data_IF_298512526185
#
_entry.id   IF_298512526185
#
_cell.length_a   1.000
_cell.length_b   1.000
_cell.length_c   1.000
_cell.angle_alpha   90.00
_cell.angle_beta   90.00
_cell.angle_gamma   90.00
#
_symmetry.space_group_name_H-M   'P 1'
#
loop_
_entity.id
_entity.type
_entity.pdbx_description
1 polymer ?
#
# COMPACT_ATOMS: atom_id res chain seq x y z
N UNK A 1 13.43 -42.13 1.39
CA UNK A 1 13.87 -41.21 0.72
C UNK A 1 12.60 -39.65 0.89
N UNK A 2 12.23 -40.13 0.25
CA UNK A 2 10.87 -39.17 -0.18
C UNK A 2 10.23 -38.21 1.22
N UNK A 3 10.61 -38.77 2.41
CA UNK A 3 10.30 -37.55 3.39
C UNK A 3 10.75 -36.84 3.86
N UNK A 4 12.71 -37.33 3.80
CA UNK A 4 13.73 -36.45 3.96
C UNK A 4 13.35 -35.13 2.94
N UNK A 5 13.40 -35.52 1.43
CA UNK A 5 13.36 -34.53 0.21
C UNK A 5 12.26 -33.72 0.25
N UNK A 6 10.72 -33.93 0.94
CA UNK A 6 9.90 -33.32 1.61
C UNK A 6 10.26 -31.74 2.44
N UNK A 7 10.86 -32.82 4.12
CA UNK A 7 11.36 -32.05 4.85
C UNK A 7 13.11 -31.03 4.12
N UNK A 8 13.30 -31.53 3.59
CA UNK A 8 14.53 -30.57 2.79
C UNK A 8 13.54 -29.79 2.03
N UNK A 9 12.43 -29.46 1.30
CA UNK A 9 11.63 -28.83 0.68
C UNK A 9 11.15 -27.82 1.03
N UNK A 10 10.58 -28.61 2.48
CA UNK A 10 9.94 -27.47 3.23
C UNK A 10 10.59 -26.77 3.70
N UNK A 11 11.18 -26.96 4.66
CA UNK A 11 12.77 -26.44 5.38
C UNK A 11 13.15 -25.01 4.08
N UNK A 12 13.35 -25.62 3.08
CA UNK A 12 13.83 -23.90 1.99
C UNK A 12 12.67 -23.39 1.69
N UNK A 13 11.39 -24.09 1.55
CA UNK A 13 10.48 -22.83 1.46
C UNK A 13 10.20 -22.23 2.42
N UNK A 14 10.03 -22.68 3.84
CA UNK A 14 10.12 -21.79 4.94
C UNK A 14 11.08 -20.70 5.16
N UNK A 15 12.97 -21.10 4.65
CA UNK A 15 13.36 -20.33 4.75
C UNK A 15 13.51 -19.23 3.80
N UNK A 16 13.13 -19.64 2.67
CA UNK A 16 12.64 -18.23 1.19
C UNK A 16 11.42 -17.59 1.93
N UNK A 17 10.44 -17.88 2.39
CA UNK A 17 9.46 -17.24 2.79
C UNK A 17 9.74 -16.15 4.26
N UNK A 18 10.64 -16.98 5.01
CA UNK A 18 10.83 -15.90 5.94
C UNK A 18 12.73 -14.86 5.11
N UNK A 19 12.81 -15.38 4.54
CA UNK A 19 14.42 -14.16 4.13
C UNK A 19 13.42 -13.11 3.14
N UNK A 20 12.25 -13.23 2.27
CA UNK A 20 11.32 -12.39 1.71
C UNK A 20 10.34 -11.31 3.18
N UNK A 21 9.99 -12.78 3.88
CA UNK A 21 9.15 -11.72 4.89
C UNK A 21 9.89 -10.27 5.56
N UNK A 22 11.53 -11.55 6.43
CA UNK A 22 12.07 -10.31 6.54
C UNK A 22 12.81 -8.95 6.05
N UNK A 23 12.84 -9.23 4.72
CA UNK A 23 13.35 -7.89 3.72
C UNK A 23 12.52 -7.27 3.31
N UNK A 24 10.84 -7.37 2.74
CA UNK A 24 9.60 -6.95 3.21
C UNK A 24 9.83 -6.05 4.56
N UNK A 25 9.43 -6.74 5.67
CA UNK A 25 9.99 -5.65 6.90
C UNK A 25 10.99 -4.51 6.96
N UNK A 26 11.97 -5.00 6.54
CA UNK A 26 12.77 -4.27 6.75
C UNK A 26 12.85 -2.82 5.60
N UNK A 27 12.34 -2.98 4.43
CA UNK A 27 12.20 -2.52 3.01
C UNK A 27 10.98 -1.33 4.47
N UNK A 28 9.46 -1.70 4.86
CA UNK A 28 9.19 -1.19 5.40
C UNK A 28 9.63 -0.06 6.48
N UNK A 29 10.14 -0.67 7.28
CA UNK A 29 10.41 -0.02 8.54
C UNK A 29 11.46 0.70 8.52
N UNK A 30 12.90 1.01 7.23
CA UNK A 30 13.76 1.66 7.12
C UNK A 30 13.03 3.20 6.65
N UNK A 31 11.72 3.12 6.35
CA UNK A 31 11.67 4.67 6.07
C UNK A 31 10.73 5.39 7.29
N UNK A 32 10.53 4.62 8.41
CA UNK A 32 9.88 5.29 9.44
C UNK A 32 11.14 5.59 10.50
N UNK A 33 12.43 4.84 10.72
CA UNK A 33 13.45 5.09 11.31
C UNK A 33 14.21 6.01 11.20
N UNK A 34 13.95 6.59 9.64
CA UNK A 34 14.41 7.99 9.01
C UNK A 34 13.56 8.75 8.87
N UNK A 35 12.42 8.74 9.51
CA UNK A 35 10.89 10.11 8.88
C UNK A 35 11.99 11.02 10.02
N UNK A 36 12.25 10.91 11.40
CA UNK A 36 12.37 11.71 12.24
C UNK A 36 14.05 13.00 11.40
N UNK A 37 14.93 12.33 10.71
CA UNK A 37 15.96 12.72 10.30
C UNK A 37 15.09 13.70 9.32
N UNK A 38 14.23 13.10 8.28
CA UNK A 38 13.80 13.94 6.87
C UNK A 38 12.45 14.77 7.40
N UNK A 39 11.73 14.90 8.86
CA UNK A 39 11.64 15.66 8.92
C UNK A 39 11.91 16.83 9.20
N UNK A 40 13.30 16.86 9.46
CA UNK A 40 14.44 17.80 10.28
C UNK A 40 14.51 18.86 8.52
N UNK A 41 15.25 17.63 8.02
CA UNK A 41 16.06 17.93 6.98
C UNK A 41 15.14 18.55 5.55
N UNK A 42 13.50 18.24 5.70
CA UNK A 42 12.72 18.91 4.74
C UNK A 42 11.53 19.95 5.19
N UNK A 43 10.85 20.88 4.36
CA UNK A 43 9.70 21.43 5.15
C UNK A 43 8.58 20.61 4.93
N UNK A 44 7.54 20.94 5.92
CA UNK A 44 6.21 20.32 5.64
C UNK A 44 5.51 20.44 4.06
N UNK A 45 6.05 21.64 3.32
CA UNK A 45 5.29 21.74 2.33
C UNK A 45 6.57 21.00 1.37
N UNK A 46 7.67 19.91 1.35
CA UNK A 46 8.18 19.02 0.62
C UNK A 46 7.21 17.89 0.75
N UNK A 47 7.08 17.24 2.08
CA UNK A 47 6.35 16.20 2.23
C UNK A 47 5.03 16.31 1.45
N UNK A 48 4.43 17.27 1.44
CA UNK A 48 2.95 17.62 0.62
C UNK A 48 3.53 17.36 -0.86
N UNK A 49 3.94 17.87 -1.57
CA UNK A 49 4.43 17.99 -2.88
C UNK A 49 4.74 16.23 -3.22
N UNK A 50 5.82 15.79 -2.10
CA UNK A 50 6.05 14.10 -2.38
C UNK A 50 4.61 13.31 -1.88
N UNK A 51 3.91 13.54 -0.85
CA UNK A 51 2.60 13.75 -0.67
C UNK A 51 1.57 13.26 -2.09
N UNK A 52 1.29 14.20 -3.16
CA UNK A 52 0.87 14.09 -4.04
C UNK A 52 1.59 13.18 -5.45
N UNK A 53 2.57 13.31 -5.01
CA UNK A 53 3.54 12.47 -6.29
C UNK A 53 3.08 11.07 -5.74
N UNK A 54 3.21 11.09 -4.49
CA UNK A 54 3.25 9.49 -4.09
C UNK A 54 1.74 8.71 -3.99
N UNK A 55 1.06 9.40 -3.67
CA UNK A 55 -0.69 9.05 -3.88
C UNK A 55 -1.21 9.12 -5.72
N UNK A 56 -0.76 10.02 -6.30
CA UNK A 56 -1.08 9.77 -7.91
C UNK A 56 -0.59 8.57 -8.00
N UNK A 57 0.79 8.20 -7.79
CA UNK A 57 1.75 6.79 -8.74
C UNK A 57 1.34 5.96 -7.92
N UNK A 58 0.22 5.42 -6.62
CA UNK A 58 -0.47 4.53 -6.15
C UNK A 58 -1.18 4.08 -6.65
N UNK A 59 -2.09 5.14 -7.23
CA UNK A 59 -3.07 4.75 -7.95
C UNK A 59 -2.83 3.91 -9.08
N UNK A 60 -1.60 5.16 -10.05
CA UNK A 60 -1.79 4.92 -11.29
C UNK A 60 -0.83 3.79 -11.77
N UNK A 61 0.14 3.57 -10.70
CA UNK A 61 1.46 2.21 -11.04
C UNK A 61 0.08 0.57 -11.29
N UNK A 62 -0.90 0.90 -10.53
CA UNK A 62 -2.00 -0.33 -10.97
C UNK A 62 -2.61 -0.45 -12.08
N UNK A 63 -2.79 0.57 -12.83
CA UNK A 63 -3.22 0.93 -14.24
C UNK A 63 -2.23 0.98 -14.95
N UNK A 64 -1.24 0.64 -14.79
CA UNK A 64 0.31 0.66 -15.42
C UNK A 64 0.41 -0.07 -16.77
N UNK A 65 0.40 -1.47 -15.81
CA UNK A 65 0.42 -2.79 -16.77
C UNK A 65 -1.11 -3.30 -17.47
N UNK A 66 -2.38 -3.02 -16.71
CA UNK A 66 -3.82 -3.07 -17.24
C UNK A 66 -3.78 -4.66 -16.52
N UNK A 67 -2.84 -5.22 -15.55
CA UNK A 67 -2.93 -6.39 -14.73
C UNK A 67 -2.27 -7.18 -15.62
N UNK A 68 -1.48 -7.38 -16.99
CA UNK A 68 -0.52 -8.49 -17.09
C UNK A 68 0.25 -8.86 -16.67
N UNK A 69 1.37 -7.67 -15.66
CA UNK A 69 2.34 -7.66 -14.23
C UNK A 69 1.97 -9.32 -13.48
N UNK A 70 0.13 -9.49 -13.21
CA UNK A 70 -0.05 -10.65 -12.18
C UNK A 70 0.13 -11.87 -13.21
N UNK A 71 -0.09 -11.82 -14.66
CA UNK A 71 0.14 -12.94 -15.46
C UNK A 71 1.25 -13.62 -15.49
N UNK A 72 2.47 -12.82 -15.28
CA UNK A 72 3.87 -13.09 -15.61
C UNK A 72 4.58 -14.15 -14.71
N UNK A 73 3.60 -14.41 -13.86
CA UNK A 73 4.15 -15.36 -12.18
C UNK A 73 3.20 -16.44 -12.66
N UNK A 74 1.82 -16.61 -13.65
CA UNK A 74 1.24 -17.64 -14.25
C UNK A 74 1.80 -18.48 -15.54
N UNK A 75 2.35 -17.18 -16.22
CA UNK A 75 2.67 -17.79 -17.92
C UNK A 75 3.46 -18.95 -17.58
N UNK A 76 3.56 -19.63 -18.91
CA UNK A 76 4.69 -20.55 -19.22
C UNK A 76 6.16 -20.36 -19.14
N UNK A 77 6.99 -21.26 -19.42
CA UNK A 77 8.23 -20.70 -19.56
C UNK A 77 8.42 -20.15 -21.07
N UNK A 78 8.33 -20.68 -21.61
CA UNK A 78 7.96 -20.25 -23.32
C UNK A 78 7.16 -18.80 -23.46
N UNK A 79 6.10 -18.47 -22.93
CA UNK A 79 5.46 -17.66 -22.78
C UNK A 79 5.99 -16.09 -21.69
N UNK A 80 6.67 -16.09 -21.02
CA UNK A 80 7.79 -15.51 -20.21
C UNK A 80 8.58 -14.19 -20.83
N UNK A 81 8.97 -14.59 -21.81
CA UNK A 81 9.92 -13.19 -22.99
C UNK A 81 8.57 -12.11 -23.27
N UNK A 82 7.63 -13.26 -24.28
CA UNK A 82 6.81 -12.31 -24.64
C UNK A 82 5.23 -11.79 -23.51
N UNK A 83 5.36 -12.13 -22.62
CA UNK A 83 4.73 -11.90 -21.44
C UNK A 83 5.46 -10.01 -21.16
N UNK A 84 6.69 -10.80 -20.86
CA UNK A 84 7.40 -9.58 -20.03
C UNK A 84 7.63 -8.21 -21.10
N UNK A 85 7.93 -8.35 -22.67
CA UNK A 85 7.70 -7.50 -23.44
C UNK A 85 7.03 -6.79 -23.84
N UNK A 86 5.30 -7.86 -23.80
CA UNK A 86 4.00 -7.04 -23.58
C UNK A 86 3.88 -6.04 -22.76
N UNK A 87 4.11 -6.21 -21.31
CA UNK A 87 4.28 -5.38 -20.21
C UNK A 87 4.71 -4.35 -20.45
N UNK A 88 6.15 -4.67 -20.72
CA UNK A 88 6.97 -2.84 -20.97
C UNK A 88 6.59 -2.21 -22.08
N UNK A 89 5.98 -3.12 -23.66
CA UNK A 89 5.41 -2.18 -24.40
C UNK A 89 4.14 -1.25 -23.62
N UNK A 90 2.79 -2.02 -23.08
CA UNK A 90 1.53 -1.65 -22.46
C UNK A 90 2.10 -0.47 -21.49
N UNK A 91 2.97 -0.52 -20.63
CA UNK A 91 3.53 0.34 -19.58
C UNK A 91 3.93 1.50 -20.40
N UNK A 92 4.82 1.63 -21.05
CA UNK A 92 5.73 2.63 -21.97
C UNK A 92 4.54 3.68 -22.54
N UNK A 93 3.58 3.01 -23.29
CA UNK A 93 2.75 3.67 -24.33
C UNK A 93 1.77 4.34 -23.09
N UNK A 94 1.26 3.34 -21.90
CA UNK A 94 0.79 4.19 -20.84
C UNK A 94 1.13 5.21 -20.16
N UNK A 95 2.57 4.86 -20.06
CA UNK A 95 3.37 5.82 -19.61
C UNK A 95 3.81 7.96 -20.54
N UNK A 96 3.62 7.49 -21.34
CA UNK A 96 3.93 8.18 -22.59
C UNK A 96 2.31 9.23 -22.73
N UNK A 97 1.31 8.47 -22.46
CA UNK A 97 0.15 8.96 -22.79
C UNK A 97 -0.58 9.69 -21.88
N UNK A 98 0.27 9.29 -20.59
CA UNK A 98 0.08 9.78 -19.09
C UNK A 98 0.80 11.47 -18.96
N UNK A 99 2.12 11.53 -18.78
CA UNK A 99 3.00 12.50 -19.40
C UNK A 99 2.52 13.38 -20.18
N UNK A 100 1.72 13.13 -21.95
CA UNK A 100 1.28 14.06 -22.59
C UNK A 100 0.00 14.63 -21.91
N UNK A 101 -0.44 14.32 -21.57
CA UNK A 101 -1.80 14.60 -20.83
C UNK A 101 -1.26 15.41 -19.84
N UNK A 102 -0.49 15.23 -18.80
CA UNK A 102 0.12 16.26 -17.86
C UNK A 102 0.40 17.20 -18.49
N UNK A 103 1.25 17.07 -19.79
CA UNK A 103 1.80 18.07 -20.20
C UNK A 103 1.09 19.17 -20.99
N UNK A 104 0.04 19.02 -21.69
CA UNK A 104 -1.06 19.53 -22.48
C UNK A 104 -1.89 20.15 -20.99
N UNK A 105 -2.59 19.37 -20.07
CA UNK A 105 -3.15 20.10 -18.48
C UNK A 105 -2.14 20.67 -18.16
N UNK A 106 -1.29 21.25 -18.51
CA UNK A 106 -0.29 22.37 -17.94
C UNK A 106 -0.68 23.65 -18.45
N UNK A 107 -0.41 23.33 -20.02
CA UNK A 107 -0.03 24.56 -21.22
C UNK A 107 -2.17 25.00 -20.83
N UNK A 108 -3.39 24.01 -20.64
CA UNK A 108 -4.72 24.75 -20.48
C UNK A 108 -4.62 25.01 -19.02
N UNK A 109 -4.03 25.48 -18.09
CA UNK A 109 -4.00 26.00 -17.07
C UNK A 109 -4.47 25.33 -15.84
N UNK A 110 -4.95 23.94 -16.51
CA UNK A 110 -5.46 23.36 -14.91
C UNK A 110 -5.05 23.25 -14.06
N UNK A 111 -5.53 23.69 -12.51
CA UNK A 111 -4.94 23.49 -10.68
C UNK A 111 -4.22 22.70 -10.71
N UNK A 112 -4.67 21.45 -10.86
CA UNK A 112 -4.24 20.29 -10.89
C UNK A 112 -2.80 19.82 -11.27
N UNK A 113 -2.44 20.45 -12.64
CA UNK A 113 -1.41 19.98 -13.07
C UNK A 113 -0.47 20.91 -13.04
N UNK A 114 -0.74 22.38 -13.09
CA UNK A 114 0.19 23.39 -12.12
C UNK A 114 0.67 23.28 -10.86
N UNK A 115 0.09 22.34 -10.05
CA UNK A 115 0.27 21.92 -8.84
C UNK A 115 0.93 20.70 -8.32
N UNK A 116 0.94 20.09 -9.65
CA UNK A 116 1.88 18.70 -9.34
C UNK A 116 3.19 19.10 -9.49
N UNK A 117 4.32 18.63 -8.61
CA UNK A 117 5.36 18.81 -8.17
C UNK A 117 6.43 18.59 -9.49
N UNK A 118 6.44 17.40 -10.01
CA UNK A 118 7.50 17.58 -11.12
C UNK A 118 7.06 16.33 -12.11
N UNK A 119 6.68 16.73 -13.69
CA UNK A 119 6.19 15.90 -14.67
C UNK A 119 6.90 15.13 -15.42
N UNK A 120 8.37 15.53 -15.18
CA UNK A 120 9.69 15.30 -15.72
C UNK A 120 10.16 13.64 -14.81
N UNK A 121 10.13 13.62 -13.34
CA UNK A 121 10.39 13.25 -12.18
C UNK A 121 9.17 11.55 -12.08
N UNK A 122 8.01 12.65 -12.81
CA UNK A 122 7.29 11.17 -13.02
C UNK A 122 7.08 10.25 -13.99
N UNK A 123 7.67 11.10 -14.89
CA UNK A 123 7.93 10.50 -16.44
C UNK A 123 9.19 8.88 -15.98
N UNK A 124 9.92 9.26 -15.53
CA UNK A 124 11.25 8.24 -15.10
C UNK A 124 11.22 7.79 -13.95
N UNK A 125 10.08 7.99 -13.11
CA UNK A 125 9.68 6.99 -11.91
C UNK A 125 8.67 6.00 -12.73
N UNK A 126 7.82 6.39 -13.49
CA UNK A 126 6.83 5.54 -13.79
C UNK A 126 7.96 4.27 -14.74
N UNK A 127 8.61 4.53 -15.50
CA UNK A 127 10.08 3.47 -16.28
C UNK A 127 10.18 2.71 -15.20
N UNK A 128 11.27 3.82 -14.77
CA UNK A 128 11.91 3.17 -13.53
C UNK A 128 11.02 1.52 -12.96
N UNK A 129 9.58 2.07 -12.39
CA UNK A 129 8.71 0.91 -11.84
C UNK A 129 8.66 -0.09 -12.53
N UNK A 130 8.36 0.55 -14.07
CA UNK A 130 7.85 -0.48 -14.94
C UNK A 130 8.74 -1.63 -14.75
N UNK A 131 9.74 -1.57 -15.20
CA UNK A 131 11.13 -2.02 -15.39
C UNK A 131 11.17 -3.04 -14.04
N UNK A 132 11.17 -2.53 -13.03
CA UNK A 132 11.36 -3.04 -11.70
C UNK A 132 10.22 -4.45 -11.08
N UNK A 133 9.07 -3.56 -11.59
CA UNK A 133 7.93 -4.40 -11.62
C UNK A 133 8.40 -5.71 -12.42
N UNK A 134 8.38 -5.95 -13.71
CA UNK A 134 8.38 -6.63 -14.35
C UNK A 134 9.61 -7.69 -14.38
N UNK A 135 11.14 -7.31 -14.19
CA UNK A 135 11.66 -8.10 -13.46
C UNK A 135 11.76 -8.58 -11.92
N UNK A 136 10.90 -8.06 -11.34
CA UNK A 136 10.38 -8.88 -10.06
C UNK A 136 9.72 -9.69 -10.07
N UNK A 137 8.44 -9.91 -10.96
CA UNK A 137 8.00 -10.72 -11.34
C UNK A 137 8.61 -11.83 -11.82
N UNK A 138 9.34 -11.39 -12.77
CA UNK A 138 10.45 -12.62 -13.50
C UNK A 138 10.83 -13.73 -12.70
N UNK A 139 11.77 -12.58 -11.36
CA UNK A 139 12.75 -13.21 -10.64
C UNK A 139 11.56 -14.12 -9.50
N UNK A 140 9.98 -13.67 -9.30
CA UNK A 140 9.28 -14.39 -8.43
C UNK A 140 8.99 -15.88 -9.17
N UNK A 141 8.61 -15.78 -10.74
CA UNK A 141 8.14 -17.01 -11.58
C UNK A 141 9.39 -17.73 -11.81
N UNK A 142 10.97 -17.50 -11.53
CA UNK A 142 11.93 -17.90 -11.57
C UNK A 142 12.18 -18.54 -10.33
N UNK A 143 11.25 -18.41 -9.51
CA UNK A 143 11.71 -18.90 -7.32
C UNK A 143 12.68 -18.06 -7.15
N UNK A 144 13.58 -16.96 -7.83
CA UNK A 144 14.41 -16.56 -7.21
C UNK A 144 14.70 -15.72 -5.87
N UNK A 145 13.60 -16.32 -5.01
CA UNK A 145 13.52 -15.22 -3.85
C UNK A 145 14.72 -14.40 -2.89
N UNK A 146 15.60 -15.13 -3.19
CA UNK A 146 16.65 -14.06 -2.49
C UNK A 146 16.91 -13.18 -3.44
N UNK A 147 16.97 -13.16 -4.78
CA UNK A 147 16.99 -11.55 -5.44
C UNK A 147 15.97 -10.64 -5.09
N UNK A 148 14.55 -11.19 -4.58
CA UNK A 148 13.57 -10.39 -4.40
C UNK A 148 14.10 -9.90 -2.92
N UNK A 149 14.69 -10.48 -2.34
CA UNK A 149 15.06 -10.38 -0.45
C UNK A 149 15.73 -9.00 -0.92
N UNK A 150 17.14 -9.21 -1.48
CA UNK A 150 17.81 -8.52 -1.60
C UNK A 150 17.83 -6.99 -2.51
N UNK A 151 16.72 -7.16 -3.53
CA UNK A 151 16.06 -6.17 -4.26
C UNK A 151 15.23 -4.85 -3.08
N UNK A 152 14.53 -5.63 -2.28
CA UNK A 152 13.73 -5.21 -1.06
C UNK A 152 15.10 -4.23 -0.05
N UNK A 153 15.82 -4.66 -0.01
CA UNK A 153 17.02 -4.24 0.80
C UNK A 153 17.47 -3.06 0.19
N UNK A 154 18.14 -3.34 -1.40
CA UNK A 154 18.43 -2.06 -1.86
C UNK A 154 17.42 -0.86 -2.27
N UNK A 155 16.62 -1.51 -2.00
CA UNK A 155 14.87 -0.06 -2.96
C UNK A 155 14.69 0.76 -1.31
N UNK A 156 14.68 -0.06 -0.01
CA UNK A 156 14.40 0.39 1.09
C UNK A 156 15.97 1.50 1.42
N UNK A 157 17.27 0.44 1.40
CA UNK A 157 18.26 1.41 2.17
C UNK A 157 18.50 2.65 0.79
N UNK A 158 18.34 2.89 -0.85
CA UNK A 158 18.67 3.58 -1.57
C UNK A 158 18.12 4.40 -1.16
N UNK A 159 16.49 4.23 -1.02
CA UNK A 159 15.44 5.22 -0.69
C UNK A 159 15.65 6.47 0.16
N UNK A 160 16.03 5.48 1.30
CA UNK A 160 16.36 6.06 2.57
C UNK A 160 17.71 7.35 2.24
N UNK A 161 18.87 6.43 1.79
CA UNK A 161 20.31 7.54 1.61
C UNK A 161 19.64 8.32 0.77
N UNK A 162 19.15 8.21 -0.65
CA UNK A 162 19.45 9.31 -1.64
C UNK A 162 18.29 10.50 -0.96
N UNK A 163 17.05 10.20 -0.02
CA UNK A 163 16.30 11.01 0.56
C UNK A 163 17.00 11.87 1.35
N UNK A 164 18.10 11.50 1.96
CA UNK A 164 18.96 12.23 3.39
C UNK A 164 20.05 12.76 2.34
N UNK A 165 20.56 12.29 1.47
CA UNK A 165 21.48 13.09 0.70
C UNK A 165 21.16 14.49 0.27
N UNK A 166 19.58 14.15 -0.86
CA UNK A 166 19.08 15.24 -1.50
C UNK A 166 18.92 16.41 -0.55
N UNK A 167 19.14 15.86 1.10
CA UNK A 167 18.02 16.55 2.22
C UNK A 167 19.34 17.06 2.54
N UNK A 168 20.49 17.42 2.60
CA UNK A 168 21.57 17.68 3.09
C UNK A 168 21.84 18.62 1.71
N UNK A 169 22.11 18.45 0.33
CA UNK A 169 22.23 18.74 -0.86
C UNK A 169 21.40 20.25 -0.64
N UNK A 170 20.17 20.41 -0.33
CA UNK A 170 19.21 21.74 -0.25
C UNK A 170 19.36 21.78 -1.43
N UNK A 171 18.43 20.83 -2.56
CA UNK A 171 18.24 21.29 -4.35
C UNK A 171 17.24 22.40 -3.94
N UNK A 172 17.31 23.75 -4.94
CA UNK A 172 16.47 24.58 -4.53
C UNK A 172 15.70 24.56 -5.78
N UNK A 173 15.35 23.81 -6.72
CA UNK A 173 14.27 23.80 -7.90
C UNK A 173 13.85 22.29 -7.80
N UNK A 174 14.13 21.29 -6.89
CA UNK A 174 13.59 19.95 -7.12
C UNK A 174 13.87 19.41 -6.01
N UNK A 175 12.34 18.47 -5.41
CA UNK A 175 11.94 18.31 -4.17
C UNK A 175 13.35 16.89 -4.05
N UNK A 176 13.95 16.94 -3.27
CA UNK A 176 14.58 15.59 -3.04
C UNK A 176 13.97 14.74 -2.74
N UNK A 177 12.91 14.49 -1.99
CA UNK A 177 11.99 13.07 -1.75
C UNK A 177 11.52 12.40 -3.07
N UNK A 178 11.58 13.15 -4.12
CA UNK A 178 10.59 12.80 -4.91
C UNK A 178 11.74 12.44 -6.01
N UNK A 179 12.83 12.91 -6.18
CA UNK A 179 14.52 12.69 -6.80
C UNK A 179 14.77 11.27 -6.03
N UNK A 180 15.02 11.11 -4.42
CA UNK A 180 15.69 10.32 -4.02
C UNK A 180 14.89 8.79 -4.52
N UNK A 181 13.65 9.36 -4.54
CA UNK A 181 12.11 7.87 -4.84
C UNK A 181 12.53 7.60 -5.76
N UNK A 182 12.64 8.13 -7.16
CA UNK A 182 12.74 7.91 -8.40
C UNK A 182 14.59 7.00 -8.56
N UNK A 183 15.39 8.12 -8.00
CA UNK A 183 16.64 6.74 -8.25
C UNK A 183 16.68 5.84 -7.49
N UNK A 184 16.37 5.99 -6.23
CA UNK A 184 15.96 4.74 -5.49
C UNK A 184 15.50 3.46 -6.55
N UNK A 185 14.14 3.41 -6.91
CA UNK A 185 13.68 2.94 -7.93
C UNK A 185 14.39 2.96 -9.19
N UNK A 186 14.92 3.56 -9.82
CA UNK A 186 16.25 3.37 -10.64
C UNK A 186 17.29 2.38 -10.38
N UNK A 187 18.27 2.36 -9.16
CA UNK A 187 19.03 1.85 -8.81
C UNK A 187 18.32 0.36 -9.02
N UNK A 188 17.56 0.13 -8.38
CA UNK A 188 16.68 -1.24 -8.15
C UNK A 188 16.29 -2.12 -9.32
N UNK A 189 15.87 -1.01 -10.09
CA UNK A 189 15.45 -1.66 -11.71
C UNK A 189 16.57 -2.33 -12.12
N UNK A 190 18.10 -1.33 -12.12
CA UNK A 190 18.98 -1.96 -12.96
C UNK A 190 19.69 -3.27 -12.52
N UNK A 191 19.58 -3.02 -10.79
CA UNK A 191 20.19 -4.31 -9.85
C UNK A 191 19.46 -5.63 -10.53
N UNK A 192 18.07 -5.37 -10.74
CA UNK A 192 17.07 -6.89 -11.12
C UNK A 192 17.86 -7.41 -12.47
N UNK A 193 17.91 -6.40 -13.32
CA UNK A 193 18.48 -6.49 -14.86
C UNK A 193 19.48 -7.09 -14.85
N UNK A 194 20.79 -6.68 -13.97
CA UNK A 194 22.18 -7.40 -13.79
C UNK A 194 22.14 -8.58 -13.67
N UNK A 195 21.42 -8.71 -12.29
CA UNK A 195 21.03 -10.25 -11.68
C UNK A 195 20.56 -10.95 -12.91
N UNK A 196 19.30 -10.73 -13.07
CA UNK A 196 18.90 -11.65 -14.21
C UNK A 196 19.87 -11.98 -15.09
N UNK A 197 20.52 -10.62 -15.92
CA UNK A 197 21.57 -11.45 -16.80
C UNK A 197 22.27 -12.35 -16.12
N UNK A 198 23.25 -11.95 -14.88
CA UNK A 198 23.82 -13.00 -13.91
C UNK A 198 23.23 -14.44 -14.07
N UNK A 199 22.27 -14.74 -13.93
CA UNK A 199 21.93 -16.04 -13.80
C UNK A 199 21.87 -17.30 -14.95
N UNK A 200 22.32 -16.15 -16.32
CA UNK A 200 22.52 -16.94 -17.22
C UNK A 200 21.34 -18.24 -17.91
N UNK A 201 20.19 -18.24 -17.06
CA UNK A 201 19.32 -19.02 -17.56
C UNK A 201 18.43 -18.02 -18.73
N UNK A 202 18.82 -16.92 -18.86
CA UNK A 202 17.98 -16.56 -20.29
C UNK A 202 18.56 -15.93 -20.96
N UNK A 203 18.68 -16.86 -22.26
CA UNK A 203 19.37 -16.43 -23.13
C UNK A 203 18.59 -15.51 -24.37
N UNK A 204 16.91 -15.04 -23.62
CA UNK A 204 15.96 -13.94 -24.05
C UNK A 204 15.35 -13.48 -23.20
N UNK A 205 15.67 -12.49 -22.43
CA UNK A 205 14.58 -11.45 -21.99
C UNK A 205 13.17 -11.40 -22.42
N UNK A 206 14.01 -10.70 -23.81
CA UNK A 206 12.73 -9.81 -24.54
C UNK A 206 12.69 -10.81 -26.08
N UNK A 207 11.14 -11.27 -25.82
CA UNK A 207 10.99 -11.69 -27.41
C UNK A 207 9.46 -11.24 -27.87
N UNK A 208 9.79 -10.62 -29.08
CA UNK A 208 8.50 -10.14 -29.96
C UNK A 208 7.76 -10.92 -31.11
N UNK A 209 6.51 -11.18 -30.95
CA UNK A 209 5.70 -11.64 -31.60
C UNK A 209 4.34 -11.53 -31.64
N UNK A 210 3.64 -10.85 -32.82
CA UNK A 210 2.73 -9.95 -32.38
C UNK A 210 1.04 -11.50 -32.38
N UNK A 211 1.49 -12.56 -32.78
CA UNK A 211 0.62 -13.72 -32.52
C UNK A 211 0.52 -14.06 -31.50
N UNK A 212 1.53 -14.11 -30.47
CA UNK A 212 2.02 -15.14 -29.08
C UNK A 212 1.27 -14.29 -28.68
N UNK A 213 1.47 -12.69 -28.51
CA UNK A 213 1.21 -11.41 -27.88
C UNK A 213 -0.32 -11.31 -27.94
N UNK A 214 -0.65 -11.62 -28.76
CA UNK A 214 -2.30 -11.32 -29.20
C UNK A 214 -2.75 -12.65 -28.12
N UNK A 215 -2.34 -13.87 -28.69
CA UNK A 215 -2.71 -14.84 -27.84
C UNK A 215 -2.89 -15.14 -26.34
N UNK A 216 -1.55 -14.56 -25.82
CA UNK A 216 -1.39 -13.84 -24.24
C UNK A 216 -2.26 -12.96 -24.16
N UNK A 217 -2.92 -12.23 -24.50
CA UNK A 217 -4.17 -10.98 -24.10
C UNK A 217 -5.15 -11.66 -24.08
N UNK A 218 -5.59 -12.46 -24.88
CA UNK A 218 -6.44 -13.06 -24.95
C UNK A 218 -6.38 -14.09 -23.34
N UNK A 219 -5.61 -14.72 -23.41
CA UNK A 219 -5.84 -15.92 -22.60
C UNK A 219 -5.70 -15.39 -21.06
N UNK A 220 -5.33 -14.31 -20.55
CA UNK A 220 -5.04 -13.35 -19.62
C UNK A 220 -6.34 -12.26 -19.43
N UNK A 221 -6.98 -12.27 -20.40
CA UNK A 221 -7.82 -10.66 -20.16
C UNK A 221 -8.44 -10.72 -18.77
N UNK A 222 -8.87 -11.69 -18.53
CA UNK A 222 -9.52 -11.83 -17.15
C UNK A 222 -8.69 -10.76 -15.69
N UNK A 223 -7.15 -10.79 -15.49
CA UNK A 223 -6.51 -10.05 -15.07
C UNK A 223 -6.98 -8.40 -15.24
N UNK A 224 -7.44 -8.29 -16.53
CA UNK A 224 -7.54 -7.00 -17.03
C UNK A 224 -8.90 -6.40 -16.24
N UNK A 225 -9.87 -7.34 -16.49
CA UNK A 225 -11.32 -7.20 -16.10
C UNK A 225 -11.92 -7.03 -15.13
N UNK A 226 -11.40 -7.63 -14.75
CA UNK A 226 -11.38 -7.91 -12.80
C UNK A 226 -10.64 -7.89 -11.88
N UNK A 227 -9.35 -7.89 -12.04
CA UNK A 227 -8.43 -7.71 -11.19
C UNK A 227 -7.50 -6.21 -11.00
N UNK A 228 -7.21 -5.85 -11.47
CA UNK A 228 -6.89 -4.45 -11.95
C UNK A 228 -7.85 -3.02 -11.90
N UNK A 229 -9.16 -3.42 -12.04
CA UNK A 229 -9.92 -2.20 -11.49
C UNK A 229 -10.29 -2.51 -10.00
N UNK A 230 -10.49 -3.65 -9.44
CA UNK A 230 -10.48 -3.81 -8.50
C UNK A 230 -9.78 -3.08 -7.15
N UNK A 231 -8.08 -3.25 -7.57
CA UNK A 231 -6.87 -3.35 -7.27
C UNK A 231 -6.96 -1.17 -7.25
N UNK A 232 -7.62 -0.57 -8.25
CA UNK A 232 -7.84 0.25 -8.63
C UNK A 232 -8.46 1.39 -7.50
N UNK A 233 -9.50 0.50 -6.96
CA UNK A 233 -10.70 1.16 -6.48
C UNK A 233 -10.54 1.34 -5.06
N UNK A 234 -10.01 0.07 -4.91
CA UNK A 234 -9.63 -0.14 -3.08
C UNK A 234 -7.89 0.55 -2.80
N UNK A 235 -6.97 1.29 -3.71
CA UNK A 235 -6.29 2.11 -3.48
C UNK A 235 -6.65 3.54 -4.00
N UNK A 236 -7.61 3.85 -4.77
CA UNK A 236 -8.08 5.06 -4.94
C UNK A 236 -8.93 5.29 -3.66
N UNK A 237 -9.44 4.54 -2.98
CA UNK A 237 -10.31 4.78 -1.43
C UNK A 237 -9.06 5.87 -1.03
N UNK A 238 -8.18 4.92 -0.93
CA UNK A 238 -6.95 5.35 0.00
C UNK A 238 -5.99 7.04 -0.24
N UNK A 239 -6.24 6.92 -1.46
CA UNK A 239 -4.97 8.06 -1.96
C UNK A 239 -5.79 9.23 -2.55
N UNK A 240 -7.38 9.00 -3.10
CA UNK A 240 -7.35 10.11 -3.85
C UNK A 240 -7.74 11.29 -2.90
N UNK A 241 -8.37 10.74 -1.31
CA UNK A 241 -8.95 11.62 -0.13
C UNK A 241 -7.31 12.76 -0.62
N UNK A 242 -6.27 12.57 -0.18
CA UNK A 242 -5.44 13.02 -0.37
C UNK A 242 -5.45 14.04 -1.40
N UNK A 243 -5.71 14.00 -2.97
CA UNK A 243 -5.63 14.30 -4.16
C UNK A 243 -6.66 15.39 -3.90
N UNK A 244 -7.73 15.45 -2.93
CA UNK A 244 -9.07 16.13 -3.13
C UNK A 244 -8.80 17.33 -2.06
N UNK A 245 -7.47 17.09 -1.14
CA UNK A 245 -7.28 17.91 -0.26
C UNK A 245 -6.40 19.11 -0.66
N UNK A 246 -5.83 18.59 -1.55
CA UNK A 246 -4.46 19.53 -2.21
C UNK A 246 -5.42 20.95 -3.15
N UNK A 247 -7.11 20.54 -3.17
CA UNK A 247 -7.21 21.78 -4.03
C UNK A 247 -7.81 22.88 -2.81
N UNK A 248 -8.16 22.60 -1.58
CA UNK A 248 -8.36 23.31 -0.60
C UNK A 248 -7.49 23.47 0.56
N UNK A 249 -6.52 22.87 0.26
CA UNK A 249 -5.09 23.50 1.81
C UNK A 249 -3.81 23.66 0.80
N UNK A 250 -3.17 24.17 1.75
CA UNK A 250 -1.72 24.81 1.60
C UNK A 250 -0.66 23.25 1.58
N UNK A 251 0.39 23.16 0.92
CA UNK A 251 1.05 21.86 0.98
C UNK A 251 1.78 21.68 2.21
N UNK A 252 1.95 22.72 3.22
CA UNK A 252 2.34 22.04 4.13
C UNK A 252 1.18 21.35 5.41
N UNK A 253 -0.21 21.42 4.67
CA UNK A 253 -1.11 21.28 5.96
C UNK A 253 -1.07 19.49 5.13
N UNK A 254 -1.09 19.35 3.98
CA UNK A 254 -0.94 18.35 3.32
C UNK A 254 0.43 17.48 3.24
N UNK A 255 1.38 18.28 3.27
CA UNK A 255 2.58 17.06 4.09
C UNK A 255 2.10 16.98 5.58
N UNK A 256 1.41 17.53 6.29
CA UNK A 256 1.79 17.02 7.70
C UNK A 256 0.48 15.72 7.62
N UNK A 257 -0.52 15.78 6.47
CA UNK A 257 -1.35 14.89 6.65
C UNK A 257 -0.86 13.25 5.68
N UNK A 258 0.21 13.87 5.03
CA UNK A 258 0.76 12.55 4.11
C UNK A 258 2.05 11.50 5.61
N UNK A 259 2.29 12.57 6.15
CA UNK A 259 3.42 12.40 6.62
C UNK A 259 2.20 11.50 7.98
N UNK A 260 1.81 11.72 8.56
CA UNK A 260 0.77 10.82 9.46
C UNK A 260 0.07 9.92 9.05
N UNK A 261 -0.26 10.12 7.61
CA UNK A 261 -0.88 8.72 7.11
C UNK A 261 0.01 7.68 6.87
N UNK A 262 1.55 8.15 6.47
CA UNK A 262 2.29 7.09 6.14
C UNK A 262 2.64 6.53 7.83
N UNK A 263 2.83 7.01 8.53
CA UNK A 263 3.43 6.63 10.00
C UNK A 263 1.87 5.68 10.38
N UNK A 264 0.92 5.75 10.18
CA UNK A 264 -0.04 5.16 10.65
C UNK A 264 -0.59 3.94 9.77
N UNK A 265 -0.39 4.05 8.44
CA UNK A 265 -0.26 2.61 7.56
C UNK A 265 0.40 1.57 7.83
N UNK A 266 2.07 1.96 8.00
CA UNK A 266 3.51 1.05 7.78
C UNK A 266 2.85 0.00 8.70
N UNK A 267 2.45 0.35 10.27
CA UNK A 267 2.48 -1.11 11.06
C UNK A 267 0.97 -1.62 10.57
N UNK A 268 0.21 -0.89 10.37
CA UNK A 268 -1.59 -1.81 9.72
C UNK A 268 -0.88 -2.71 8.44
N UNK A 269 -0.13 -2.11 7.47
CA UNK A 269 0.36 -3.17 6.73
C UNK A 269 1.22 -4.31 7.29
N UNK A 270 2.15 -4.15 7.86
CA UNK A 270 3.18 -4.99 8.45
C UNK A 270 2.23 -5.82 9.76
N UNK A 271 1.41 -5.46 10.16
CA UNK A 271 0.52 -6.10 10.99
C UNK A 271 -0.25 -7.47 10.09
N UNK A 272 -1.37 -6.37 9.54
CA UNK A 272 -2.29 -6.70 8.50
C UNK A 272 -1.34 -7.72 7.59
N UNK A 273 -0.38 -7.89 7.17
CA UNK A 273 0.40 -8.88 5.90
C UNK A 273 0.65 -9.99 6.68
N UNK A 274 1.12 -10.07 7.89
CA UNK A 274 1.69 -10.62 8.25
C UNK A 274 0.77 -11.88 9.30
N UNK A 275 -0.29 -11.08 10.12
CA UNK A 275 -1.07 -11.82 10.50
C UNK A 275 -2.08 -12.66 9.49
N UNK A 276 -2.43 -11.87 8.49
CA UNK A 276 -3.33 -12.35 7.50
C UNK A 276 -2.99 -13.86 6.68
N UNK A 277 -1.59 -13.93 6.33
CA UNK A 277 -0.72 -14.89 5.83
C UNK A 277 -0.55 -16.10 7.01
N UNK A 278 -0.69 -16.09 7.97
CA UNK A 278 -0.39 -16.69 8.90
C UNK A 278 -2.08 -17.61 9.34
N UNK A 279 -3.13 -16.42 8.84
CA UNK A 279 -4.33 -16.95 8.93
C UNK A 279 -4.89 -17.75 7.67
N UNK A 280 -4.50 -17.10 6.80
CA UNK A 280 -4.44 -17.99 5.68
C UNK A 280 -4.51 -19.64 5.34
N UNK A 281 -3.04 -19.42 5.72
CA UNK A 281 -2.83 -21.00 5.78
C UNK A 281 -3.08 -21.85 6.39
N UNK A 282 -3.40 -21.06 7.24
CA UNK A 282 -3.81 -22.03 8.58
C UNK A 282 -5.78 -22.82 8.02
N UNK A 283 -5.55 -21.53 7.56
CA UNK A 283 -7.05 -22.03 7.29
C UNK A 283 -7.13 -23.33 5.75
N UNK A 284 -6.00 -23.12 4.90
CA UNK A 284 -5.55 -24.04 4.19
C UNK A 284 -5.33 -25.46 4.51
N UNK A 285 -4.28 -25.34 5.47
CA UNK A 285 -3.69 -26.75 5.63
C UNK A 285 -4.17 -27.89 6.45
N UNK A 286 -5.33 -28.28 6.62
CA UNK A 286 -6.10 -29.29 6.95
C UNK A 286 -7.33 -29.54 6.07
N UNK A 287 -7.23 -30.88 5.59
CA UNK A 287 -8.48 -31.53 5.18
C UNK A 287 -8.83 -32.09 6.15
N UNK A 288 -9.30 -31.76 7.08
CA UNK A 288 -10.65 -32.33 8.36
C UNK A 288 -11.54 -31.95 8.17
N UNK A 289 -12.66 -32.96 8.01
CA UNK A 289 -14.37 -33.23 7.82
C UNK A 289 -14.85 -32.14 8.61
N UNK A 290 -14.71 -31.35 9.62
CA UNK A 290 -15.00 -30.32 10.24
C UNK A 290 -14.62 -29.06 10.38
N UNK A 291 -14.65 -28.46 8.49
CA UNK A 291 -14.48 -27.25 8.01
C UNK A 291 -15.11 -25.90 8.97
N UNK A 292 -16.17 -26.32 9.39
CA UNK A 292 -16.66 -24.48 9.86
C UNK A 292 -16.38 -24.42 11.40
N UNK A 293 -16.09 -25.41 11.85
CA UNK A 293 -15.56 -25.39 13.20
C UNK A 293 -14.24 -24.45 13.62
N UNK A 294 -13.21 -25.29 12.30
CA UNK A 294 -12.28 -24.92 12.46
C UNK A 294 -12.09 -23.25 11.83
N UNK A 295 -12.70 -22.86 11.10
CA UNK A 295 -12.96 -21.38 10.44
C UNK A 295 -13.53 -20.06 11.97
N UNK A 296 -14.43 -21.11 12.33
CA UNK A 296 -14.73 -20.42 13.64
C UNK A 296 -13.90 -20.30 14.64
N UNK A 297 -12.55 -21.28 14.83
CA UNK A 297 -12.29 -21.61 15.89
C UNK A 297 -11.02 -20.52 15.57
N UNK A 298 -10.31 -20.71 14.51
CA UNK A 298 -9.40 -19.54 14.20
C UNK A 298 -9.45 -18.23 13.91
N UNK A 299 -10.85 -18.00 13.36
CA UNK A 299 -11.38 -16.40 13.22
C UNK A 299 -11.27 -15.77 14.33
N UNK A 300 -12.27 -16.63 15.79
CA UNK A 300 -12.07 -16.58 16.69
C UNK A 300 -10.63 -15.95 17.30
N UNK A 301 -9.42 -16.41 16.77
CA UNK A 301 -7.95 -16.86 17.57
C UNK A 301 -7.35 -15.52 16.92
N UNK A 302 -7.50 -15.22 15.96
CA UNK A 302 -6.92 -14.43 14.66
C UNK A 302 -7.36 -12.83 15.43
N UNK A 303 -9.33 -12.98 15.68
CA UNK A 303 -10.27 -11.63 15.82
C UNK A 303 -9.54 -11.41 17.03
N UNK A 304 -9.23 -12.37 18.14
CA UNK A 304 -9.11 -11.68 19.64
C UNK A 304 -7.39 -10.57 19.75
N UNK A 305 -6.17 -11.86 19.24
CA UNK A 305 -5.26 -11.03 18.71
C UNK A 305 -5.16 -9.43 18.24
N UNK A 306 -5.75 -9.20 17.20
CA UNK A 306 -6.25 -8.32 16.48
C UNK A 306 -6.85 -7.16 17.31
N UNK A 307 -8.08 -7.72 17.73
CA UNK A 307 -8.55 -6.98 18.62
C UNK A 307 -8.05 -6.47 19.60
N UNK A 308 -6.91 -6.57 19.94
CA UNK A 308 -5.93 -6.10 21.58
C UNK A 308 -5.24 -5.31 20.81
N UNK A 309 -4.91 -5.36 19.21
CA UNK A 309 -4.00 -4.46 18.63
C UNK A 309 -4.01 -3.46 18.35
N UNK A 310 -5.83 -3.49 17.66
CA UNK A 310 -6.45 -2.56 16.96
C UNK A 310 -6.49 -1.26 17.58
N UNK A 311 -6.30 -1.57 18.95
CA UNK A 311 -6.98 -0.25 19.62
C UNK A 311 -5.71 0.23 20.46
N UNK A 312 -4.60 -0.19 20.33
CA UNK A 312 -2.99 0.24 20.63
C UNK A 312 -2.96 1.66 19.81
N UNK A 313 -3.07 2.16 18.78
CA UNK A 313 -2.76 3.67 17.77
C UNK A 313 -3.62 4.33 18.47
N UNK A 314 -4.89 3.78 18.70
CA UNK A 314 -5.56 5.06 19.37
C UNK A 314 -5.61 5.11 20.61
N UNK A 315 -5.31 4.38 21.76
CA UNK A 315 -4.97 4.44 22.92
C UNK A 315 -3.86 5.33 23.13
N UNK A 316 -2.65 5.51 22.38
CA UNK A 316 -1.45 6.08 22.39
C UNK A 316 -1.37 7.20 21.94
N UNK A 317 -2.17 7.57 20.85
CA UNK A 317 -2.75 8.95 20.76
C UNK A 317 -3.60 9.77 21.56
N UNK A 318 -4.94 8.84 22.18
CA UNK A 318 -5.90 9.38 23.15
C UNK A 318 -4.71 9.82 24.67
N UNK A 319 -3.57 9.12 24.61
CA UNK A 319 -3.28 9.75 25.81
C UNK A 319 -1.71 10.56 25.80
N UNK A 320 -2.24 11.36 24.73
CA UNK A 320 -1.17 12.25 24.58
C UNK A 320 -0.10 11.89 23.66
N UNK A 321 -0.16 11.09 22.39
CA UNK A 321 0.70 10.49 21.10
C UNK A 321 0.78 11.65 20.45
N UNK A 322 0.14 12.43 20.45
CA UNK A 322 0.25 13.72 19.52
C UNK A 322 1.16 14.53 19.74
N UNK A 323 1.38 14.45 20.94
CA UNK A 323 2.30 15.33 21.44
C UNK A 323 3.97 14.29 20.81
N UNK A 324 3.86 13.20 21.64
CA UNK A 324 5.17 13.02 20.82
C UNK A 324 5.18 12.59 19.47
N UNK A 325 4.30 12.34 18.26
CA UNK A 325 4.57 12.80 17.13
C UNK A 325 4.97 13.83 17.03
N UNK A 326 4.54 15.38 17.33
CA UNK A 326 5.62 16.50 17.24
C UNK A 326 6.77 16.98 17.66
N UNK A 327 7.24 15.83 18.82
CA UNK A 327 8.46 15.72 19.37
C UNK A 327 9.48 14.78 18.63
N UNK A 328 9.10 14.23 18.09
CA UNK A 328 9.57 12.44 16.56
C UNK A 328 9.86 13.46 15.84
N UNK A 329 8.83 14.55 15.16
CA UNK A 329 9.04 15.34 13.72
C UNK A 329 9.91 16.62 13.90
N UNK A 330 9.64 17.22 15.40
CA UNK A 330 10.23 18.27 15.34
C UNK A 330 8.88 19.06 15.36
N UNK A 331 9.42 20.87 16.01
CA UNK A 331 8.44 21.67 15.85
C UNK A 331 7.90 22.37 14.99
N UNK A 332 8.21 21.96 13.38
CA UNK A 332 7.70 22.50 12.23
C UNK A 332 6.10 21.75 11.97
N UNK A 333 5.95 20.75 12.45
CA UNK A 333 4.90 19.91 12.80
C UNK A 333 3.91 19.80 13.85
N UNK A 334 3.58 21.26 13.93
CA UNK A 334 2.03 21.40 15.05
C UNK A 334 0.95 20.84 14.68
N UNK A 335 0.90 20.63 13.28
CA UNK A 335 -0.44 20.54 13.00
C UNK A 335 -0.72 18.93 12.61
N UNK A 336 0.66 18.25 12.85
CA UNK A 336 0.43 16.69 12.40
C UNK A 336 -0.11 16.38 13.63
N UNK A 337 0.18 16.83 14.95
CA UNK A 337 -0.57 16.01 16.18
C UNK A 337 -2.03 15.95 16.35
N UNK A 338 -2.77 16.85 15.74
CA UNK A 338 -3.95 17.27 15.37
C UNK A 338 -4.47 16.45 14.62
N UNK A 339 -4.08 16.05 12.85
CA UNK A 339 -4.62 15.02 11.82
C UNK A 339 -3.94 13.97 12.11
N UNK A 340 -3.57 13.65 13.36
CA UNK A 340 -2.99 12.15 13.91
C UNK A 340 -4.11 11.57 14.54
N UNK A 341 -4.54 12.82 15.44
CA UNK A 341 -5.79 12.34 16.67
C UNK A 341 -7.16 11.90 15.68
N UNK A 342 -7.26 12.70 14.50
CA UNK A 342 -8.03 12.29 13.39
C UNK A 342 -8.59 11.20 12.90
N UNK A 343 -6.76 11.17 12.27
CA UNK A 343 -7.13 9.31 11.89
C UNK A 343 -6.98 8.26 12.53
N UNK A 344 -6.98 8.66 13.56
CA UNK A 344 -6.62 7.46 14.77
C UNK A 344 -7.79 6.52 14.80
N UNK A 345 -8.91 7.46 14.60
CA UNK A 345 -10.64 6.63 14.28
C UNK A 345 -10.59 5.82 13.33
N UNK A 346 -10.06 5.83 11.92
CA UNK A 346 -10.15 5.03 10.78
C UNK A 346 -9.08 4.25 10.87
N UNK A 347 -7.91 4.20 11.61
CA UNK A 347 -6.61 2.66 11.75
C UNK A 347 -7.59 1.82 12.80
N UNK A 348 -8.28 2.09 14.11
CA UNK A 348 -8.64 1.21 14.51
C UNK A 348 -9.26 -0.24 13.94
N UNK A 349 -10.53 0.43 13.08
CA UNK A 349 -11.34 -0.50 12.30
C UNK A 349 -10.55 -1.20 11.29
N UNK A 350 -9.42 -0.33 11.08
CA UNK A 350 -8.64 -1.16 9.15
C UNK A 350 -7.67 -1.94 10.06
N UNK A 351 -7.08 -1.52 10.84
CA UNK A 351 -6.40 -2.96 11.87
C UNK A 351 -7.19 -4.22 12.22
N UNK A 352 -8.71 -4.08 12.49
CA UNK A 352 -9.16 -4.74 13.01
C UNK A 352 -9.81 -6.16 11.63
N UNK A 353 -10.00 -5.49 10.20
CA UNK A 353 -10.70 -6.01 9.39
C UNK A 353 -9.09 -6.63 8.36
N UNK A 354 -7.99 -6.01 8.08
CA UNK A 354 -7.10 -6.19 7.43
C UNK A 354 -6.83 -8.01 7.43
N UNK A 355 -6.23 -8.24 8.66
CA UNK A 355 -5.74 -9.83 8.80
C UNK A 355 -6.39 -11.05 8.47
N UNK A 356 -8.00 -9.96 8.37
CA UNK A 356 -9.40 -11.24 8.34
C UNK A 356 -10.01 -11.13 7.06
N UNK A 357 -9.26 -10.20 5.84
CA UNK A 357 -9.81 -10.45 4.31
C UNK A 357 -9.44 -11.82 3.73
N UNK A 358 -8.22 -12.61 4.45
CA UNK A 358 -8.14 -13.74 3.57
C UNK A 358 -9.14 -14.80 3.21
N UNK A 359 -9.89 -14.84 4.74
CA UNK A 359 -11.50 -15.59 4.51
C UNK A 359 -12.60 -15.27 3.29
N UNK A 360 -12.08 -14.17 2.77
CA UNK A 360 -13.11 -13.94 1.37
C UNK A 360 -12.72 -14.55 0.22
N UNK A 361 -11.16 -14.85 0.34
CA UNK A 361 -10.72 -15.41 -0.45
C UNK A 361 -10.83 -17.17 -0.50
N UNK A 362 -10.20 -17.84 0.82
CA UNK A 362 -10.85 -18.62 1.10
C UNK A 362 -12.09 -19.43 0.81
N UNK A 363 -13.05 -18.57 0.83
CA UNK A 363 -14.67 -19.17 0.78
C UNK A 363 -14.93 -19.12 -0.67
N UNK A 364 -14.26 -18.46 -1.03
CA UNK A 364 -14.68 -18.05 -2.87
C UNK A 364 -15.74 -16.87 -3.09
N UNK A 365 -15.23 -15.91 -2.12
CA UNK A 365 -16.57 -14.91 -1.93
C UNK A 365 -15.51 -13.62 -2.27
N UNK A 366 -15.11 -13.76 -3.39
CA UNK A 366 -14.04 -12.69 -3.70
C UNK A 366 -14.79 -11.55 -4.30
N UNK A 367 -16.06 -11.81 -5.02
CA UNK A 367 -17.09 -10.60 -5.54
C UNK A 367 -17.50 -9.56 -4.38
N UNK A 368 -17.51 -10.34 -2.65
CA UNK A 368 -18.42 -9.57 -1.54
C UNK A 368 -16.98 -8.79 -1.52
N UNK A 369 -16.43 -9.45 -1.51
CA UNK A 369 -14.71 -8.02 -0.94
C UNK A 369 -14.87 -6.96 -2.12
N UNK A 370 -15.20 -7.10 -3.43
CA UNK A 370 -15.05 -6.08 -4.49
C UNK A 370 -16.32 -5.42 -4.07
N UNK A 371 -17.37 -5.71 -3.52
CA UNK A 371 -18.46 -4.66 -3.43
C UNK A 371 -18.48 -4.16 -2.53
N UNK A 372 -17.37 -4.32 -1.35
CA UNK A 372 -16.85 -3.63 -0.14
C UNK A 372 -15.71 -2.98 -0.79
N UNK A 373 -14.67 -2.63 -1.25
CA UNK A 373 -13.91 -1.83 -1.73
C UNK A 373 -14.28 -0.85 -2.42
N UNK A 374 -15.13 -0.94 -3.41
CA UNK A 374 -16.28 -0.31 -4.25
C UNK A 374 -16.99 0.72 -3.20
N UNK A 375 -17.97 0.13 -2.30
CA UNK A 375 -18.47 0.94 -1.29
C UNK A 375 -17.57 2.07 -0.70
N UNK A 376 -16.28 1.55 -0.01
CA UNK A 376 -15.27 2.04 0.61
C UNK A 376 -14.67 2.98 -0.05
N UNK A 377 -14.52 3.06 -1.44
CA UNK A 377 -13.79 3.86 -2.42
C UNK A 377 -14.98 5.02 -2.33
N UNK A 378 -16.26 4.94 -3.04
CA UNK A 378 -17.46 5.83 -3.19
C UNK A 378 -17.66 6.91 -1.78
N UNK A 379 -17.51 5.57 -0.51
CA UNK A 379 -17.64 6.59 0.37
C UNK A 379 -16.57 7.31 1.19
N UNK A 380 -15.34 6.38 1.03
CA UNK A 380 -14.35 7.41 1.37
C UNK A 380 -14.13 9.25 0.30
N UNK A 381 -14.02 9.18 -0.76
CA UNK A 381 -14.22 10.13 -1.83
C UNK A 381 -15.36 10.94 -1.65
N UNK A 382 -16.28 10.78 -1.85
CA UNK A 382 -17.74 10.96 -1.19
C UNK A 382 -17.55 12.08 -0.11
N UNK A 383 -17.26 11.37 0.97
CA UNK A 383 -17.25 12.03 2.45
C UNK A 383 -16.39 13.32 2.50
N UNK A 384 -15.17 12.83 1.93
CA UNK A 384 -13.63 13.76 1.99
C UNK A 384 -14.38 15.37 1.17
N UNK A 385 -15.43 15.36 -0.16
CA UNK A 385 -15.51 16.03 -1.20
C UNK A 385 -16.92 16.66 0.25
N UNK A 386 -17.83 16.00 0.51
CA UNK A 386 -19.02 16.99 1.35
C UNK A 386 -17.51 17.90 2.22
N UNK A 387 -17.40 17.16 3.12
CA UNK A 387 -16.65 17.71 4.04
C UNK A 387 -15.87 19.05 3.89
N UNK A 388 -14.97 19.04 3.04
CA UNK A 388 -14.42 19.88 1.81
C UNK A 388 -15.40 21.27 1.92
N UNK A 389 -16.48 20.93 1.53
CA UNK A 389 -17.97 21.34 1.02
C UNK A 389 -18.37 22.58 2.07
N UNK A 390 -17.85 21.23 3.12
CA UNK A 390 -19.14 22.02 4.59
C UNK A 390 -18.09 22.48 5.32
N UNK A 391 -17.18 22.48 5.42
CA UNK A 391 -15.82 23.35 6.52
C UNK A 391 -14.51 23.48 5.59
N UNK A 392 -13.74 24.94 6.09
CA UNK A 392 -12.31 25.25 5.90
C UNK A 392 -11.82 24.45 7.21
N UNK A 393 -12.25 23.45 7.71
CA UNK A 393 -11.17 23.20 8.69
C UNK A 393 -10.88 21.74 8.75
N UNK A 394 -9.50 21.60 8.69
CA UNK A 394 -8.97 20.15 8.02
C UNK A 394 -9.73 19.24 9.20
N UNK A 395 -9.64 19.54 10.35
CA UNK A 395 -9.83 18.42 11.40
C UNK A 395 -11.15 18.26 11.46
N UNK A 396 -12.00 19.14 11.17
CA UNK A 396 -13.73 18.28 10.93
C UNK A 396 -13.96 17.71 9.69
N UNK A 397 -13.19 17.95 8.47
CA UNK A 397 -13.28 17.53 7.01
C UNK A 397 -12.90 16.19 7.95
N UNK A 398 -11.28 15.65 8.49
CA UNK A 398 -10.69 14.92 8.37
C UNK A 398 -11.49 13.75 9.53
N UNK A 399 -12.05 14.28 10.60
CA UNK A 399 -13.14 13.38 11.31
C UNK A 399 -14.40 12.97 10.64
N UNK A 400 -14.92 13.95 9.65
CA UNK A 400 -16.27 13.48 9.41
C UNK A 400 -15.79 11.98 7.72
N UNK A 401 -14.28 12.56 7.53
CA UNK A 401 -13.88 11.61 6.51
C UNK A 401 -13.44 9.82 7.35
N UNK A 402 -12.74 9.86 8.31
CA UNK A 402 -12.76 9.01 9.05
C UNK A 402 -13.26 8.35 10.39
N UNK A 403 -14.69 8.99 10.29
CA UNK A 403 -16.12 8.35 10.91
C UNK A 403 -16.79 7.65 9.97
N UNK A 404 -16.55 8.19 8.34
CA UNK A 404 -17.55 7.43 7.91
C UNK A 404 -16.76 6.83 7.07
N UNK A 405 -15.17 6.28 6.87
CA UNK A 405 -14.64 5.32 6.31
C UNK A 405 -14.51 4.08 7.49
N UNK A 406 -14.68 4.26 8.63
CA UNK A 406 -14.90 3.64 10.16
C UNK A 406 -15.66 3.06 9.95
N UNK A 407 -17.31 3.28 9.82
CA UNK A 407 -18.38 2.65 9.47
C UNK A 407 -18.43 1.47 8.86
N UNK A 408 -18.00 1.64 7.59
CA UNK A 408 -17.62 0.78 6.32
C UNK A 408 -16.91 -0.37 6.65
N UNK A 409 -15.61 -0.20 7.52
CA UNK A 409 -14.63 -1.19 8.06
C UNK A 409 -15.02 -2.04 8.68
N UNK A 410 -16.21 -1.53 9.86
CA UNK A 410 -16.81 -2.33 10.84
C UNK A 410 -17.34 -3.15 10.85
N UNK A 411 -18.95 -2.59 9.31
CA UNK A 411 -19.78 -3.49 8.60
C UNK A 411 -18.97 -4.51 7.76
N UNK A 412 -18.06 -4.35 7.38
CA UNK A 412 -17.26 -5.44 6.71
C UNK A 412 -16.41 -6.53 7.83
N UNK A 413 -16.15 -5.94 9.46
CA UNK A 413 -16.05 -6.77 10.21
C UNK A 413 -17.37 -7.92 10.70
N UNK A 414 -17.91 -7.11 11.25
CA UNK A 414 -19.35 -7.55 11.35
C UNK A 414 -19.59 -8.64 10.22
N UNK A 415 -19.52 -8.39 8.77
CA UNK A 415 -20.02 -9.70 7.95
C UNK A 415 -18.73 -10.62 8.37
N UNK A 416 -17.59 -10.42 8.16
CA UNK A 416 -16.71 -11.59 8.41
C UNK A 416 -17.12 -12.28 9.59
N UNK A 417 -17.40 -12.04 10.61
CA UNK A 417 -17.78 -12.61 11.67
C UNK A 417 -19.12 -13.82 11.42
N UNK A 418 -20.17 -13.06 10.76
CA UNK A 418 -21.49 -13.41 9.83
C UNK A 418 -20.82 -14.79 9.04
N UNK A 419 -19.72 -14.39 8.07
CA UNK A 419 -19.11 -15.62 7.06
C UNK A 419 -18.66 -16.97 8.43
N UNK A 420 -17.97 -16.07 9.36
CA UNK A 420 -17.34 -16.98 9.92
C UNK A 420 -18.42 -18.09 11.15
N UNK A 421 -19.47 -17.62 11.07
CA UNK A 421 -20.65 -18.19 11.87
C UNK A 421 -20.33 -17.66 13.63
N UNK A 422 -19.87 -16.68 13.56
CA UNK A 422 -19.41 -16.23 15.02
C UNK A 422 -20.47 -15.42 15.58
N UNK A 423 -20.40 -15.06 16.55
CA UNK A 423 -21.27 -13.87 17.63
C UNK A 423 -20.66 -12.86 18.05
N UNK A 424 -20.93 -11.49 17.66
CA UNK A 424 -20.06 -10.37 18.05
C UNK A 424 -19.55 -10.58 19.22
N UNK A 425 -20.70 -11.15 20.05
CA UNK A 425 -20.46 -11.28 22.04
C UNK A 425 -19.34 -11.68 22.34
N UNK A 426 -18.53 -12.34 20.98
CA UNK A 426 -17.33 -13.31 21.46
C UNK A 426 -15.97 -12.06 21.90
N UNK A 427 -16.19 -10.84 21.44
CA UNK A 427 -15.59 -9.92 21.36
C UNK A 427 -16.17 -8.88 22.69
N UNK A 428 -16.99 -9.41 23.02
CA UNK A 428 -17.56 -8.50 24.54
C UNK A 428 -16.37 -7.64 25.73
N UNK A 429 -15.69 -8.58 25.30
CA UNK A 429 -14.37 -7.90 26.37
C UNK A 429 -13.43 -6.90 26.26
N UNK A 430 -13.87 -7.01 24.41
CA UNK A 430 -13.07 -5.38 24.29
C UNK A 430 -13.54 -3.87 24.04
N UNK A 431 -14.63 -4.25 23.77
CA UNK A 431 -15.53 -3.18 23.79
C UNK A 431 -15.39 -2.19 24.94
N UNK A 432 -15.20 -2.21 25.97
CA UNK A 432 -15.07 -1.52 27.04
C UNK A 432 -13.89 -0.29 26.54
N UNK A 433 -12.60 -0.87 26.34
CA UNK A 433 -11.66 -0.62 25.92
C UNK A 433 -11.65 0.03 24.72
N UNK A 434 -12.49 -0.02 23.95
CA UNK A 434 -12.70 0.40 22.31
C UNK A 434 -13.66 1.71 22.46
N UNK A 435 -14.60 1.51 23.38
CA UNK A 435 -15.38 2.49 23.78
C UNK A 435 -14.49 3.88 24.77
N UNK A 436 -13.31 3.40 25.26
CA UNK A 436 -13.14 4.20 26.33
C UNK A 436 -11.74 4.98 25.46
N UNK A 437 -11.24 4.32 24.83
CA UNK A 437 -9.87 4.95 24.01
C UNK A 437 -11.29 6.23 22.88
N UNK A 438 -11.85 5.40 22.07
CA UNK A 438 -12.70 6.35 21.44
C UNK A 438 -13.06 7.60 21.80
N UNK A 439 -14.02 7.52 23.25
CA UNK A 439 -13.94 8.62 24.20
C UNK A 439 -13.20 10.00 24.46
N UNK A 440 -12.25 9.17 25.14
CA UNK A 440 -10.96 10.48 25.29
C UNK A 440 -10.43 10.98 23.71
N UNK A 441 -10.61 10.26 22.83
CA UNK A 441 -10.08 10.65 21.43
C UNK A 441 -11.19 11.97 21.10
N UNK A 442 -12.62 11.44 20.86
CA UNK A 442 -13.28 12.10 20.53
C UNK A 442 -13.06 13.50 21.77
N UNK A 443 -12.95 13.95 22.67
CA UNK A 443 -13.29 14.67 23.40
C UNK A 443 -11.95 15.60 23.23
N UNK A 444 -10.54 14.89 23.15
CA UNK A 444 -9.42 15.35 23.03
C UNK A 444 -9.41 16.67 21.51
N UNK A 445 -10.27 15.48 19.88
CA UNK A 445 -10.37 16.41 18.90
C UNK A 445 -11.13 17.24 19.62
N UNK A 446 -12.31 17.61 20.12
CA UNK A 446 -13.38 18.58 20.13
C UNK A 446 -12.66 19.59 21.26
N UNK A 447 -11.32 19.44 21.74
CA UNK A 447 -10.59 20.39 22.08
C UNK A 447 -9.24 21.30 21.37
N UNK A 448 -9.21 20.89 20.14
CA UNK A 448 -8.15 21.13 19.12
C UNK A 448 -8.80 22.36 18.17
#
# INVERSE_FOLDING_TARGET
MIQIINKIKSSALLLNTLKMSMSNVIMLLLPIVVTPILSRLYLPSDFGDWGVFSSFVSIYTLALFAGYENALVKVTEEEISYTATLCIIISLLITIATTLAFYFSYTEEIKFSKNFPSIGLLFFYLIAYSLHTVFSNMCNRYGRYSGIAIENIILGSSQAGFRILFGILVLSNINGLILGTTLAQMVTAIFLFIYLLYIKKYKQLWAFDLQKMKAIIIKYKNFVVYDAPSSILCFAGFNVPLLVLVAHFNKATIGSYSIILQLLLLPMTIIGSAIGRIYYEQLCSDNTENNRLRIQQRTIQVGKVVSLISFLPMLFLACGGDKIIILFLGPKWTISGGIALCLAFWSFPTILTQPLIPLFRYLNKQRILFYYNSIYAIISIGSIIIACNMSNNIYHILTLYTFTCSLVNLAMFFHILRLANISPFVFKRYIPFWILSSTILILRIILI
#
